data_IF_031156396562
#
_entry.id   IF_031156396562
#
_cell.length_a   1.000
_cell.length_b   1.000
_cell.length_c   1.000
_cell.angle_alpha   90.00
_cell.angle_beta   90.00
_cell.angle_gamma   90.00
#
_symmetry.space_group_name_H-M   'P 1'
#
loop_
_entity.id
_entity.type
_entity.pdbx_description
1 polymer ?
#
# COMPACT_ATOMS: atom_id res chain seq x y z
N UNK A 1 -2.19 1.73 -22.35
CA UNK A 1 -3.45 1.98 -22.30
C UNK A 1 -3.85 3.52 -22.94
N UNK A 2 -4.48 3.65 -23.97
CA UNK A 2 -4.83 5.31 -23.81
C UNK A 2 -6.05 5.26 -22.68
N UNK A 3 -5.68 6.60 -22.26
CA UNK A 3 -6.75 7.29 -21.52
C UNK A 3 -8.33 6.92 -21.72
N UNK A 4 -8.61 7.42 -23.44
CA UNK A 4 -9.76 7.16 -23.78
C UNK A 4 -10.62 5.59 -23.31
N UNK A 5 -8.96 4.68 -23.83
CA UNK A 5 -9.67 3.14 -24.11
C UNK A 5 -10.26 2.60 -22.47
N UNK A 6 -8.77 3.33 -21.43
CA UNK A 6 -9.02 2.95 -19.97
C UNK A 6 -10.27 3.39 -19.72
N UNK A 7 -10.77 4.51 -19.79
CA UNK A 7 -12.16 5.31 -19.67
C UNK A 7 -13.28 4.09 -20.26
N UNK A 8 -13.44 3.90 -21.22
CA UNK A 8 -14.48 3.02 -22.12
C UNK A 8 -14.13 1.99 -21.47
N UNK A 9 -13.27 1.19 -21.10
CA UNK A 9 -13.27 -0.42 -20.72
C UNK A 9 -13.49 -0.06 -19.28
N UNK A 10 -13.16 1.11 -18.61
CA UNK A 10 -14.34 1.56 -17.09
C UNK A 10 -15.52 1.25 -17.52
N UNK A 11 -16.38 2.01 -17.83
CA UNK A 11 -17.64 2.57 -18.30
C UNK A 11 -18.50 1.29 -18.51
N UNK A 12 -18.18 0.34 -19.48
CA UNK A 12 -18.44 -0.70 -19.74
C UNK A 12 -18.30 -1.96 -18.75
N UNK A 13 -17.14 -2.35 -17.97
CA UNK A 13 -17.07 -2.91 -16.89
C UNK A 13 -18.09 -2.50 -15.84
N UNK A 14 -18.05 -1.41 -15.45
CA UNK A 14 -18.73 -0.98 -14.31
C UNK A 14 -20.79 -1.14 -14.40
N UNK A 15 -20.98 -0.78 -15.69
CA UNK A 15 -22.48 -0.89 -16.36
C UNK A 15 -23.13 -2.56 -16.22
N UNK A 16 -21.93 -3.47 -16.57
CA UNK A 16 -22.17 -5.06 -16.46
C UNK A 16 -22.28 -5.42 -15.07
N UNK A 17 -21.24 -4.83 -14.05
CA UNK A 17 -21.68 -5.50 -13.08
C UNK A 17 -22.82 -4.84 -12.41
N UNK A 18 -22.98 -3.56 -12.50
CA UNK A 18 -24.41 -2.90 -12.19
C UNK A 18 -25.38 -3.63 -12.26
N UNK A 19 -25.54 -4.32 -13.19
CA UNK A 19 -26.94 -4.93 -13.73
C UNK A 19 -26.50 -6.23 -13.20
N UNK A 20 -25.87 -6.63 -12.49
CA UNK A 20 -26.05 -8.00 -11.87
C UNK A 20 -26.73 -8.39 -10.17
N UNK A 21 -27.54 -9.14 -10.08
CA UNK A 21 -27.90 -9.70 -8.60
C UNK A 21 -26.59 -9.52 -7.85
N UNK A 22 -27.19 -9.22 -6.68
CA UNK A 22 -26.19 -9.87 -5.69
C UNK A 22 -25.72 -11.25 -5.77
N UNK A 23 -26.62 -12.31 -5.99
CA UNK A 23 -26.22 -14.02 -6.44
C UNK A 23 -25.45 -14.22 -7.88
N UNK A 24 -26.39 -13.61 -8.60
CA UNK A 24 -25.17 -13.33 -9.98
C UNK A 24 -23.51 -12.84 -9.70
N UNK A 25 -23.34 -11.97 -8.90
CA UNK A 25 -22.07 -11.46 -8.61
C UNK A 25 -21.48 -12.34 -7.91
N UNK A 26 -22.31 -12.96 -6.64
CA UNK A 26 -21.45 -13.77 -5.75
C UNK A 26 -21.07 -15.80 -6.79
N UNK A 27 -21.70 -15.80 -7.60
CA UNK A 27 -21.32 -17.29 -8.68
C UNK A 27 -20.24 -16.55 -9.50
N UNK A 28 -20.24 -15.06 -10.19
CA UNK A 28 -18.93 -14.93 -10.90
C UNK A 28 -17.76 -15.15 -9.93
N UNK A 29 -17.83 -14.41 -8.86
CA UNK A 29 -16.73 -14.02 -8.35
C UNK A 29 -16.50 -15.82 -7.27
N UNK A 30 -17.28 -16.50 -7.42
CA UNK A 30 -16.73 -17.78 -6.76
C UNK A 30 -15.98 -18.80 -8.30
N UNK A 31 -16.76 -18.21 -9.25
CA UNK A 31 -15.74 -19.02 -10.85
C UNK A 31 -14.65 -17.89 -10.72
N UNK A 32 -14.38 -17.03 -10.56
CA UNK A 32 -13.09 -15.64 -10.77
C UNK A 32 -11.47 -17.08 -10.94
N UNK A 33 -10.58 -16.81 -11.34
CA UNK A 33 -9.78 -17.76 -11.08
C UNK A 33 -8.72 -16.85 -9.48
N UNK A 34 -8.02 -17.61 -8.77
CA UNK A 34 -7.97 -17.19 -7.68
C UNK A 34 -6.00 -16.53 -7.79
N UNK A 35 -6.09 -16.04 -7.25
CA UNK A 35 -4.57 -14.70 -7.41
C UNK A 35 -3.68 -15.26 -6.12
N UNK A 36 -4.57 -14.95 -5.06
CA UNK A 36 -3.98 -15.16 -3.50
C UNK A 36 -4.94 -14.76 -2.30
N UNK A 37 -4.22 -15.28 -1.01
CA UNK A 37 -4.65 -14.58 0.16
C UNK A 37 -3.62 -13.71 1.34
N UNK A 38 -4.08 -13.07 1.88
CA UNK A 38 -3.33 -12.12 2.90
C UNK A 38 -4.11 -11.44 3.82
N UNK A 39 -3.60 -11.12 5.17
CA UNK A 39 -4.30 -10.09 5.61
C UNK A 39 -5.64 -8.92 5.13
N UNK A 40 -5.40 -8.14 3.85
CA UNK A 40 -6.07 -7.58 3.57
C UNK A 40 -7.08 -8.14 2.51
N UNK A 41 -7.25 -9.64 2.57
CA UNK A 41 -8.57 -10.26 2.17
C UNK A 41 -7.72 -11.27 0.93
N UNK A 42 -8.84 -12.07 -0.29
CA UNK A 42 -8.17 -12.66 -1.06
C UNK A 42 -8.74 -12.01 -2.36
N UNK A 43 -7.69 -12.29 -3.25
CA UNK A 43 -7.62 -11.71 -4.48
C UNK A 43 -8.24 -12.69 -5.87
N UNK A 44 -8.80 -12.68 -6.94
CA UNK A 44 -8.69 -13.26 -7.92
C UNK A 44 -9.21 -12.48 -9.61
N UNK A 45 -8.64 -13.23 -10.38
CA UNK A 45 -8.88 -12.54 -11.62
C UNK A 45 -10.48 -12.86 -12.26
N UNK A 46 -11.21 -12.14 -12.53
CA UNK A 46 -12.19 -12.60 -13.79
C UNK A 46 -12.33 -11.79 -15.08
N UNK A 47 -12.96 -12.39 -15.47
CA UNK A 47 -13.38 -11.76 -17.22
C UNK A 47 -14.62 -11.19 -17.42
N UNK A 48 -14.64 -10.32 -17.22
CA UNK A 48 -16.34 -9.19 -17.93
C UNK A 48 -15.91 -8.95 -19.20
N UNK A 49 -17.19 -9.65 -19.98
CA UNK A 49 -16.97 -9.17 -21.35
C UNK A 49 -15.65 -8.89 -22.45
N UNK A 50 -14.65 -9.71 -21.92
CA UNK A 50 -13.22 -9.24 -22.32
C UNK A 50 -12.72 -8.57 -21.83
N UNK A 51 -12.91 -8.18 -20.42
CA UNK A 51 -11.87 -7.17 -20.10
C UNK A 51 -11.37 -8.05 -18.30
N UNK A 52 -10.55 -7.85 -18.31
CA UNK A 52 -10.00 -8.55 -17.10
C UNK A 52 -10.22 -7.57 -16.16
N UNK A 53 -10.59 -7.78 -15.06
CA UNK A 53 -10.78 -7.00 -13.87
C UNK A 53 -10.37 -7.73 -12.53
N UNK A 54 -9.86 -7.36 -11.75
CA UNK A 54 -8.92 -7.64 -10.31
C UNK A 54 -9.89 -7.75 -9.16
N UNK A 55 -10.44 -8.44 -8.97
CA UNK A 55 -11.55 -8.97 -7.70
C UNK A 55 -10.89 -8.65 -6.35
N UNK A 56 -10.87 -7.95 -5.51
CA UNK A 56 -10.59 -7.93 -3.88
C UNK A 56 -11.76 -7.84 -3.01
N UNK A 57 -11.72 -9.13 -2.00
CA UNK A 57 -13.18 -9.39 -0.92
C UNK A 57 -12.16 -9.21 0.17
N UNK A 58 -12.74 -8.30 0.53
CA UNK A 58 -11.90 -7.84 1.59
C UNK A 58 -12.39 -7.70 3.34
N UNK A 59 -12.67 -8.85 3.57
CA UNK A 59 -13.20 -9.44 5.30
C UNK A 59 -13.98 -8.01 5.43
N UNK A 60 -14.91 -8.18 5.82
CA UNK A 60 -16.56 -7.42 6.62
C UNK A 60 -17.04 -7.96 7.58
N UNK A 61 -16.72 -7.32 8.92
CA UNK A 61 -16.64 -7.91 10.03
C UNK A 61 -18.09 -7.32 10.27
N UNK A 62 -18.75 -8.12 11.60
CA UNK A 62 -20.12 -7.69 12.11
C UNK A 62 -20.24 -6.74 12.41
N UNK A 63 -19.21 -6.32 13.70
CA UNK A 63 -19.20 -4.76 13.93
C UNK A 63 -19.24 -3.27 12.97
N UNK A 64 -18.68 -4.16 11.48
CA UNK A 64 -18.72 -3.01 10.42
C UNK A 64 -19.94 -2.77 9.70
N UNK A 65 -20.76 -4.15 9.83
CA UNK A 65 -22.16 -4.40 9.24
C UNK A 65 -23.15 -3.46 9.80
N UNK A 66 -23.08 -2.84 11.13
CA UNK A 66 -23.93 -2.45 12.36
C UNK A 66 -24.42 -1.21 11.42
N UNK A 67 -25.91 -0.62 11.36
CA UNK A 67 -26.23 0.24 10.72
C UNK A 67 -25.28 1.72 10.99
N UNK A 68 -24.93 1.51 11.99
CA UNK A 68 -24.42 2.82 12.74
C UNK A 68 -22.75 2.54 12.27
N UNK A 69 -22.13 2.11 11.85
CA UNK A 69 -21.44 1.60 11.15
C UNK A 69 -21.00 1.72 9.89
N UNK A 70 -22.02 1.25 8.83
CA UNK A 70 -21.94 0.98 7.49
C UNK A 70 -21.25 2.85 6.89
N UNK A 71 -20.16 1.84 5.99
CA UNK A 71 -19.05 3.22 6.00
C UNK A 71 -18.69 4.37 6.59
N UNK A 72 -18.84 4.37 7.88
CA UNK A 72 -17.47 4.82 8.84
C UNK A 72 -16.69 4.54 8.37
N UNK A 73 -15.76 5.88 8.52
CA UNK A 73 -14.47 5.68 8.34
C UNK A 73 -13.41 6.25 9.79
N UNK A 74 -14.38 6.24 10.71
CA UNK A 74 -13.82 6.12 12.36
C UNK A 74 -12.90 4.71 12.23
N UNK A 75 -12.33 4.97 13.71
CA UNK A 75 -11.54 4.03 14.19
C UNK A 75 -12.65 3.05 15.42
N UNK A 76 -13.70 2.06 14.53
CA UNK A 76 -14.50 1.82 15.43
C UNK A 76 -14.37 0.37 16.23
N UNK A 77 -12.90 -0.37 15.98
CA UNK A 77 -12.14 -1.08 17.08
C UNK A 77 -11.49 -0.30 18.09
N UNK A 78 -11.29 0.87 17.97
CA UNK A 78 -10.29 1.78 19.08
C UNK A 78 -8.71 1.23 18.65
N UNK A 79 -7.96 0.27 17.84
CA UNK A 79 -6.83 0.38 16.91
C UNK A 79 -5.86 1.62 17.98
N UNK A 80 -4.83 1.05 18.24
CA UNK A 80 -4.15 1.93 18.50
C UNK A 80 -3.40 2.63 17.17
N UNK A 81 -2.61 4.04 17.33
CA UNK A 81 -2.46 4.96 16.05
C UNK A 81 -0.66 3.69 16.04
N UNK A 82 -0.11 3.15 16.29
CA UNK A 82 0.89 2.13 15.27
C UNK A 82 0.29 1.18 14.74
N UNK A 83 -0.74 0.90 14.73
CA UNK A 83 -1.40 -0.22 14.45
C UNK A 83 -1.36 0.47 12.44
N UNK A 84 -1.40 2.02 12.44
CA UNK A 84 -0.97 1.88 10.77
C UNK A 84 -0.15 1.97 10.14
N UNK A 85 1.68 1.41 11.03
CA UNK A 85 2.55 1.40 10.09
C UNK A 85 2.40 -0.41 9.45
N UNK A 86 2.74 -0.10 8.32
CA UNK A 86 2.69 -1.73 7.27
C UNK A 86 4.33 -2.55 7.43
N UNK A 87 4.69 -1.85 8.27
CA UNK A 87 6.44 -2.51 8.74
C UNK A 87 6.17 -3.16 9.82
N UNK A 88 6.36 -4.40 9.65
CA UNK A 88 6.67 -4.94 10.49
C UNK A 88 6.86 -6.95 10.16
N UNK A 89 7.02 -7.83 11.07
CA UNK A 89 7.16 -9.24 10.89
C UNK A 89 5.56 -9.80 10.96
N UNK A 90 4.84 -9.12 11.25
CA UNK A 90 3.28 -9.54 11.38
C UNK A 90 2.55 -8.02 10.66
N UNK A 91 1.55 -8.73 9.58
CA UNK A 91 0.99 -7.39 8.99
C UNK A 91 0.02 -6.23 9.84
N UNK A 92 -0.06 -5.70 9.61
CA UNK A 92 -1.14 -4.26 10.11
C UNK A 92 -2.89 -5.11 10.52
N UNK A 93 -3.65 -5.37 11.40
CA UNK A 93 -5.01 -6.09 11.35
C UNK A 93 -5.61 -5.34 10.10
N UNK A 94 -5.31 -3.91 9.91
CA UNK A 94 -6.08 -2.73 9.43
C UNK A 94 -7.56 -1.94 9.90
N UNK A 95 -8.19 -1.04 9.65
CA UNK A 95 -8.70 -0.08 10.46
C UNK A 95 -10.08 -0.01 9.83
N UNK A 96 -10.73 -1.18 8.92
CA UNK A 96 -11.62 -1.41 8.46
C UNK A 96 -11.57 -1.39 6.73
N UNK A 97 -12.69 -2.17 6.23
CA UNK A 97 -12.88 -2.09 4.65
C UNK A 97 -13.83 -0.92 4.29
N UNK A 98 -14.20 -0.28 5.24
CA UNK A 98 -14.67 0.82 4.37
C UNK A 98 -13.68 2.18 4.63
N UNK A 99 -12.54 2.33 5.16
CA UNK A 99 -11.71 3.39 5.04
C UNK A 99 -11.12 2.55 3.58
N UNK A 100 -11.15 1.57 3.38
CA UNK A 100 -10.05 0.64 2.06
C UNK A 100 -11.22 1.30 0.76
N UNK A 101 -12.66 1.10 0.93
CA UNK A 101 -13.54 1.59 0.06
C UNK A 101 -13.80 3.15 -0.21
N UNK A 102 -13.37 3.72 1.04
CA UNK A 102 -13.35 5.60 0.61
C UNK A 102 -12.18 5.37 -0.05
N UNK A 103 -10.89 5.09 -0.22
CA UNK A 103 -10.15 5.69 -0.76
C UNK A 103 -10.21 5.44 -2.24
N UNK A 104 -9.98 3.86 -2.43
CA UNK A 104 -10.82 3.57 -3.85
C UNK A 104 -11.08 4.40 -4.45
N UNK A 105 -12.70 4.94 -3.76
CA UNK A 105 -13.86 6.29 -4.38
C UNK A 105 -13.11 7.28 -4.46
N UNK A 106 -12.17 7.60 -3.39
CA UNK A 106 -11.64 9.08 -3.95
C UNK A 106 -10.63 8.94 -5.21
N UNK A 107 -10.07 7.98 -5.18
CA UNK A 107 -8.79 7.48 -6.21
C UNK A 107 -9.48 7.62 -7.67
N UNK A 108 -10.42 6.62 -7.49
CA UNK A 108 -11.12 6.46 -8.99
C UNK A 108 -11.39 7.73 -9.40
N UNK A 109 -12.43 8.77 -8.51
CA UNK A 109 -12.79 10.47 -8.71
C UNK A 109 -11.34 11.08 -9.27
N UNK A 110 -10.40 10.77 -9.18
CA UNK A 110 -9.02 11.64 -9.20
C UNK A 110 -8.72 11.39 -10.89
N UNK A 111 -9.14 10.03 -11.26
CA UNK A 111 -8.71 9.36 -12.29
C UNK A 111 -9.92 9.92 -13.45
N UNK A 112 -10.86 9.78 -12.94
CA UNK A 112 -12.16 10.45 -14.11
C UNK A 112 -12.22 11.11 -14.37
N UNK A 113 -12.02 12.75 -12.42
CA UNK A 113 -11.38 13.90 -13.29
C UNK A 113 -10.43 14.38 -13.77
N UNK A 114 -9.92 13.41 -14.37
CA UNK A 114 -8.56 13.41 -14.84
C UNK A 114 -7.16 14.54 -14.17
N UNK A 115 -7.29 14.52 -13.05
CA UNK A 115 -6.41 15.17 -11.78
C UNK A 115 -5.32 14.49 -11.81
N UNK A 116 -5.29 13.18 -11.88
CA UNK A 116 -3.83 12.13 -11.53
C UNK A 116 -4.35 10.72 -12.38
N UNK A 117 -3.27 9.93 -12.54
CA UNK A 117 -3.72 8.72 -13.43
C UNK A 117 -2.93 7.40 -12.98
N UNK A 118 -2.37 8.40 -11.88
CA UNK A 118 -1.23 6.58 -11.06
C UNK A 118 -2.49 5.74 -10.18
N UNK A 119 -3.43 5.72 -10.36
CA UNK A 119 -4.50 4.73 -9.72
C UNK A 119 -5.35 3.81 -10.47
N UNK A 120 -5.20 2.61 -10.04
CA UNK A 120 -6.49 1.65 -10.59
C UNK A 120 -8.07 1.90 -10.20
N UNK A 121 -8.63 2.17 -11.26
CA UNK A 121 -10.25 2.47 -11.28
C UNK A 121 -10.76 1.22 -10.47
N UNK A 122 -11.84 1.81 -9.64
CA UNK A 122 -12.74 0.81 -9.06
C UNK A 122 -13.84 1.08 -9.48
N UNK A 123 -14.18 -0.34 -11.02
CA UNK A 123 -15.46 -0.56 -11.46
C UNK A 123 -16.46 -0.94 -10.93
N UNK A 124 -16.54 -1.18 -9.53
CA UNK A 124 -17.93 -1.77 -8.90
C UNK A 124 -17.22 -2.14 -7.84
N UNK A 125 -18.28 -1.91 -6.98
CA UNK A 125 -18.05 -2.84 -5.35
C UNK A 125 -19.29 -2.99 -4.53
N UNK A 126 -19.68 -4.23 -4.20
CA UNK A 126 -20.98 -4.79 -3.61
C UNK A 126 -20.23 -5.24 -1.97
N UNK A 127 -21.23 -5.84 -1.55
CA UNK A 127 -20.95 -6.79 -0.03
C UNK A 127 -21.39 -7.94 -0.42
N UNK A 128 -20.92 -8.55 -0.53
CA UNK A 128 -21.12 -10.39 -0.47
C UNK A 128 -21.71 -10.99 0.68
N UNK A 129 -22.55 -11.82 0.99
CA UNK A 129 -22.06 -12.81 1.74
C UNK A 129 -20.53 -13.75 1.39
N UNK A 130 -19.83 -14.31 2.47
CA UNK A 130 -19.11 -14.53 2.72
C UNK A 130 -18.72 -16.10 3.60
N UNK A 131 -18.01 -17.01 3.64
CA UNK A 131 -17.77 -17.85 4.41
C UNK A 131 -16.74 -17.50 5.86
N UNK A 132 -16.62 -17.56 6.85
CA UNK A 132 -15.74 -17.38 7.22
C UNK A 132 -14.32 -17.80 7.33
N UNK A 133 -13.49 -16.94 7.23
CA UNK A 133 -11.84 -17.91 6.83
C UNK A 133 -10.96 -17.70 7.95
N UNK A 134 -10.38 -18.72 7.75
CA UNK A 134 -9.00 -19.02 8.60
C UNK A 134 -8.23 -17.99 7.92
N UNK A 135 -7.61 -17.08 9.28
CA UNK A 135 -6.60 -16.07 8.98
C UNK A 135 -5.42 -16.62 8.29
N UNK A 136 -4.81 -15.34 8.17
CA UNK A 136 -3.79 -15.97 7.16
C UNK A 136 -2.65 -16.20 7.86
N UNK A 137 -1.29 -16.67 7.59
CA UNK A 137 -0.45 -17.08 8.12
C UNK A 137 -0.13 -16.35 9.12
N UNK A 138 0.12 -15.19 9.13
CA UNK A 138 0.89 -13.68 9.73
C UNK A 138 -0.63 -13.72 10.97
N UNK A 139 -1.65 -13.99 11.00
CA UNK A 139 -2.67 -13.56 12.00
C UNK A 139 -2.89 -15.39 12.28
N UNK A 140 -2.75 -16.23 12.26
CA UNK A 140 -3.17 -17.61 12.97
C UNK A 140 -2.42 -17.61 14.39
N UNK A 141 -1.80 -17.50 14.79
CA UNK A 141 -1.29 -17.41 16.19
C UNK A 141 -1.67 -15.88 16.43
N UNK A 142 -3.39 -16.08 16.98
CA UNK A 142 -3.41 -15.09 17.71
C UNK A 142 -2.87 -14.15 18.65
N UNK A 143 -2.29 -15.05 19.57
CA UNK A 143 -1.65 -14.63 20.83
C UNK A 143 -0.52 -13.59 20.38
N UNK A 144 0.37 -14.40 19.86
CA UNK A 144 1.56 -14.00 19.30
C UNK A 144 1.52 -12.32 18.30
N UNK A 145 0.51 -12.25 17.69
CA UNK A 145 -0.39 -11.35 16.71
C UNK A 145 -0.67 -10.39 17.57
N UNK A 146 -1.40 -10.69 18.72
CA UNK A 146 -1.85 -9.19 19.53
C UNK A 146 -0.55 -8.75 20.47
N UNK A 147 0.53 -9.75 20.83
CA UNK A 147 1.57 -9.37 21.41
C UNK A 147 2.15 -8.68 20.75
N UNK A 148 2.76 -8.77 19.72
CA UNK A 148 3.12 -8.48 18.15
C UNK A 148 2.61 -6.72 18.06
N UNK A 149 1.21 -6.53 18.50
CA UNK A 149 0.86 -4.89 17.90
C UNK A 149 -0.01 -4.60 19.59
N UNK A 150 1.10 -4.74 20.70
CA UNK A 150 0.86 -4.01 21.72
C UNK A 150 0.25 -4.67 22.90
N UNK A 151 -0.23 -6.10 22.24
CA UNK A 151 -1.47 -6.71 23.32
C UNK A 151 -2.39 -6.23 23.84
N UNK A 152 -2.84 -5.41 23.44
CA UNK A 152 -4.28 -4.79 23.67
C UNK A 152 -5.74 -5.83 23.34
N UNK A 153 -6.49 -5.33 24.16
CA UNK A 153 -7.73 -6.21 23.69
C UNK A 153 -8.51 -5.69 22.47
N UNK A 154 -8.35 -4.63 22.18
CA UNK A 154 -8.63 -3.67 20.62
C UNK A 154 -8.57 -4.76 19.50
N UNK A 155 -6.64 -4.65 19.88
CA UNK A 155 -6.02 -5.52 18.54
C UNK A 155 -7.02 -6.91 18.35
N UNK A 156 -7.08 -7.99 19.74
CA UNK A 156 -7.33 -9.12 19.87
C UNK A 156 -9.07 -9.04 19.17
N UNK A 157 -9.84 -7.95 19.38
CA UNK A 157 -11.15 -7.78 18.95
C UNK A 157 -11.14 -7.86 17.54
N UNK A 158 -10.61 -6.97 16.68
CA UNK A 158 -10.22 -6.69 15.72
C UNK A 158 -9.74 -7.77 14.71
N UNK A 159 -8.84 -8.91 14.94
CA UNK A 159 -7.90 -10.37 14.53
C UNK A 159 -9.48 -11.16 14.76
N UNK A 160 -9.97 -11.58 15.72
CA UNK A 160 -10.87 -12.29 16.06
C UNK A 160 -12.09 -12.31 14.81
N UNK A 161 -12.67 -10.47 15.11
CA UNK A 161 -13.63 -9.81 14.40
C UNK A 161 -13.79 -10.87 12.53
N UNK A 162 -11.90 -10.47 12.30
CA UNK A 162 -11.79 -10.42 10.76
C UNK A 162 -11.84 -12.40 10.76
N UNK A 163 -11.62 -13.21 11.82
CA UNK A 163 -11.61 -14.58 11.72
C UNK A 163 -13.14 -15.02 11.44
N UNK A 164 -14.11 -14.10 12.25
CA UNK A 164 -15.66 -14.85 11.74
C UNK A 164 -16.13 -14.02 11.04
N UNK A 165 -15.70 -12.94 10.04
CA UNK A 165 -16.31 -12.26 8.80
C UNK A 165 -16.51 -13.30 8.12
N UNK A 166 -18.60 -12.84 8.33
CA UNK A 166 -19.57 -13.47 7.14
C UNK A 166 -19.61 -13.04 5.87
N UNK A 167 -19.31 -12.05 5.72
CA UNK A 167 -19.26 -11.10 4.34
C UNK A 167 -17.84 -10.08 4.08
N UNK A 168 -17.99 -10.39 2.65
CA UNK A 168 -16.78 -9.54 2.37
C UNK A 168 -17.48 -8.32 1.35
N UNK A 169 -16.39 -7.09 1.38
CA UNK A 169 -17.14 -5.95 0.49
C UNK A 169 -16.16 -6.48 -0.74
N UNK A 170 -16.48 -6.82 -1.34
CA UNK A 170 -16.48 -7.17 -3.10
C UNK A 170 -16.07 -6.12 -3.60
N UNK A 171 -14.93 -5.88 -3.83
CA UNK A 171 -14.07 -4.29 -4.88
C UNK A 171 -13.72 -5.05 -6.01
N UNK A 172 -14.18 -4.74 -7.17
CA UNK A 172 -14.09 -5.08 -8.54
C UNK A 172 -13.20 -3.49 -9.36
N UNK A 173 -11.70 -4.26 -9.37
CA UNK A 173 -10.77 -3.41 -9.68
C UNK A 173 -10.17 -3.12 -11.33
N UNK A 174 -9.59 -2.18 -11.35
CA UNK A 174 -8.92 -2.22 -13.09
C UNK A 174 -7.72 -3.44 -12.69
N UNK A 175 -7.56 -4.43 -13.63
CA UNK A 175 -6.16 -5.26 -13.55
C UNK A 175 -4.94 -4.69 -14.45
N UNK A 176 -4.33 -4.55 -13.74
CA UNK A 176 -2.33 -4.08 -13.79
C UNK A 176 -1.66 -5.13 -13.66
N UNK A 177 -1.23 -5.58 -14.60
CA UNK A 177 -0.19 -7.22 -14.93
C UNK A 177 0.78 -7.36 -13.90
N UNK A 178 1.46 -6.54 -13.78
CA UNK A 178 2.80 -5.95 -13.09
C UNK A 178 3.01 -5.47 -11.40
N UNK A 179 3.55 -5.79 -10.65
CA UNK A 179 4.13 -4.63 -10.03
C UNK A 179 5.24 -4.19 -10.01
N UNK A 180 5.76 -3.62 -9.17
CA UNK A 180 6.93 -2.47 -9.18
C UNK A 180 7.96 -3.41 -9.14
N UNK A 181 8.01 -4.32 -7.63
CA UNK A 181 8.86 -5.07 -7.48
C UNK A 181 9.76 -6.04 -8.73
N UNK A 182 8.74 -6.80 -9.68
CA UNK A 182 9.15 -7.88 -10.97
C UNK A 182 9.38 -6.85 -12.23
N UNK A 183 8.62 -5.40 -12.45
CA UNK A 183 9.41 -4.96 -13.23
C UNK A 183 10.52 -4.64 -13.53
N UNK A 184 10.81 -3.48 -12.37
CA UNK A 184 11.98 -2.90 -12.06
C UNK A 184 13.35 -4.21 -12.18
N UNK A 185 13.30 -5.32 -11.47
CA UNK A 185 13.88 -6.73 -11.92
C UNK A 185 14.39 -6.77 -12.99
N UNK A 186 13.44 -6.65 -13.88
CA UNK A 186 13.42 -7.25 -14.98
C UNK A 186 14.47 -6.03 -16.06
N UNK A 187 13.85 -4.95 -15.69
CA UNK A 187 14.59 -3.75 -16.33
C UNK A 187 16.23 -3.88 -15.62
N UNK A 188 16.79 -4.16 -14.73
CA UNK A 188 17.73 -4.52 -14.32
C UNK A 188 18.90 -5.38 -15.15
N UNK A 189 17.84 -6.75 -15.55
CA UNK A 189 18.13 -7.62 -16.53
C UNK A 189 18.02 -7.86 -17.80
N UNK A 190 18.04 -6.66 -18.04
CA UNK A 190 17.71 -6.09 -19.36
C UNK A 190 19.56 -5.71 -19.67
N UNK A 191 20.25 -4.77 -18.67
CA UNK A 191 21.55 -4.16 -18.89
C UNK A 191 21.50 -2.65 -18.47
N UNK A 192 22.10 -2.51 -18.25
CA UNK A 192 22.66 -0.76 -17.49
C UNK A 192 21.74 0.26 -18.07
N UNK A 193 21.43 0.37 -19.31
CA UNK A 193 21.21 1.32 -19.94
C UNK A 193 19.36 1.35 -19.82
N UNK A 194 18.54 0.07 -20.02
CA UNK A 194 17.81 -0.17 -19.48
C UNK A 194 17.24 0.18 -17.74
N UNK A 195 18.51 -0.42 -16.92
CA UNK A 195 18.45 0.05 -15.48
C UNK A 195 18.47 1.43 -15.02
N UNK A 196 19.25 2.07 -15.96
CA UNK A 196 19.70 3.75 -15.43
C UNK A 196 18.11 4.24 -16.04
N UNK A 197 17.37 4.26 -16.94
CA UNK A 197 16.18 4.25 -17.41
C UNK A 197 14.85 4.34 -16.48
N UNK A 198 14.83 3.06 -16.11
CA UNK A 198 13.88 2.99 -15.24
C UNK A 198 13.81 3.27 -13.69
N UNK A 199 15.45 3.74 -13.02
CA UNK A 199 15.54 4.29 -11.88
C UNK A 199 15.49 5.18 -11.88
N UNK A 200 15.55 6.67 -13.17
CA UNK A 200 15.33 7.48 -12.64
C UNK A 200 13.99 8.06 -12.90
N UNK A 201 13.22 6.90 -13.81
CA UNK A 201 11.84 7.04 -13.64
C UNK A 201 10.92 6.95 -12.96
N UNK A 202 11.11 5.83 -12.19
CA UNK A 202 10.62 5.37 -11.06
C UNK A 202 10.60 6.19 -9.57
N UNK A 203 12.05 6.70 -9.48
CA UNK A 203 12.39 7.47 -8.59
C UNK A 203 10.74 8.76 -9.06
N UNK A 204 11.19 9.37 -9.99
CA UNK A 204 10.45 10.76 -10.31
C UNK A 204 8.84 10.27 -10.14
N UNK A 205 8.51 8.92 -10.54
CA UNK A 205 7.07 8.56 -10.91
C UNK A 205 6.54 8.46 -9.04
N UNK A 206 7.56 8.13 -8.24
CA UNK A 206 7.39 7.56 -7.28
C UNK A 206 7.02 9.16 -6.12
N UNK A 207 7.70 10.33 -6.55
CA UNK A 207 7.87 11.38 -5.85
C UNK A 207 6.90 12.15 -6.43
N UNK A 208 6.05 11.85 -7.35
CA UNK A 208 4.92 12.65 -7.73
C UNK A 208 3.67 12.04 -7.24
N UNK A 209 3.50 10.37 -7.87
CA UNK A 209 2.22 10.07 -6.62
C UNK A 209 2.06 10.14 -5.31
N UNK A 210 3.38 9.72 -4.43
CA UNK A 210 3.17 10.02 -3.29
C UNK A 210 3.12 11.63 -2.78
N UNK A 211 3.67 12.71 -3.46
CA UNK A 211 3.23 14.16 -3.39
C UNK A 211 1.59 14.76 -3.64
N UNK A 212 1.11 13.92 -4.70
CA UNK A 212 -0.16 13.76 -5.21
C UNK A 212 -1.03 13.91 -4.02
N UNK A 213 -0.65 12.39 -3.72
CA UNK A 213 -1.89 11.61 -2.76
C UNK A 213 -1.69 12.64 -1.61
N UNK A 214 -0.23 13.10 -0.70
CA UNK A 214 -0.38 14.03 0.44
C UNK A 214 -0.93 15.46 0.40
N UNK A 215 -0.63 15.94 -0.85
CA UNK A 215 -1.73 17.33 -1.22
C UNK A 215 -3.18 17.30 -1.27
N UNK A 216 -3.42 16.10 -1.76
CA UNK A 216 -5.04 15.42 -1.21
C UNK A 216 -5.74 15.00 0.03
N UNK A 217 -4.65 15.18 1.09
CA UNK A 217 -5.08 14.63 2.43
C UNK A 217 -5.06 13.06 2.54
N UNK A 218 -4.16 12.52 1.57
CA UNK A 218 -3.83 11.12 1.43
C UNK A 218 -2.57 10.52 1.98
N UNK A 219 -2.81 9.81 3.12
CA UNK A 219 -1.29 8.53 3.08
C UNK A 219 -1.39 7.23 2.81
N UNK A 220 -0.53 6.70 2.15
CA UNK A 220 -0.87 5.57 1.92
C UNK A 220 -0.34 4.23 3.07
N UNK A 221 0.69 4.83 3.87
CA UNK A 221 1.08 3.98 4.98
C UNK A 221 1.79 2.37 4.56
N UNK A 222 1.57 1.86 3.48
CA UNK A 222 2.08 0.75 2.79
C UNK A 222 2.78 0.80 1.25
N UNK A 223 3.13 1.78 1.04
CA UNK A 223 3.64 1.90 -0.57
C UNK A 223 4.73 1.21 -0.48
N UNK A 224 4.84 -0.20 -0.75
CA UNK A 224 6.49 -1.03 -0.57
C UNK A 224 5.70 -1.26 -2.53
N UNK A 225 6.82 -1.90 -2.52
CA UNK A 225 7.19 -2.37 -4.23
C UNK A 225 5.71 -3.57 -4.78
N UNK A 226 5.55 -4.42 -4.20
CA UNK A 226 4.54 -5.02 -4.55
C UNK A 226 2.78 -4.39 -4.15
N UNK A 227 2.76 -3.24 -3.03
CA UNK A 227 1.93 -2.51 -3.20
C UNK A 227 1.96 -1.37 -4.66
N UNK A 228 2.74 -1.45 -5.40
CA UNK A 228 2.95 -0.07 -6.14
C UNK A 228 2.77 -1.22 -8.06
N UNK A 229 1.71 -1.23 -8.54
CA UNK A 229 1.63 -1.67 -9.87
C UNK A 229 2.07 -0.60 -11.39
N UNK A 230 2.57 -1.56 -12.34
CA UNK A 230 2.46 -0.70 -13.04
C UNK A 230 2.50 -0.98 -14.88
N UNK A 231 2.35 -0.25 -15.90
CA UNK A 231 2.10 -1.03 -17.13
C UNK A 231 3.13 -0.50 -17.87
N UNK A 232 4.78 -0.76 -17.21
CA UNK A 232 5.41 0.23 -17.85
C UNK A 232 5.52 1.43 -18.37
N UNK A 233 4.59 2.13 -17.78
CA UNK A 233 4.20 3.47 -18.25
C UNK A 233 4.29 5.04 -17.32
N UNK A 234 3.17 3.92 -16.41
CA UNK A 234 3.11 4.70 -15.49
C UNK A 234 2.87 3.63 -13.93
N UNK A 235 3.13 4.32 -12.98
CA UNK A 235 3.12 3.82 -11.71
C UNK A 235 0.75 3.99 -11.45
N UNK A 236 0.97 2.83 -10.56
CA UNK A 236 -0.20 2.45 -9.96
C UNK A 236 -0.56 2.18 -8.19
N UNK A 237 -1.12 3.12 -7.30
CA UNK A 237 -0.60 2.77 -6.38
C UNK A 237 -2.13 1.71 -6.04
N UNK A 238 -2.00 0.77 -4.73
CA UNK A 238 -3.21 0.25 -4.76
C UNK A 238 -2.80 -0.23 -3.19
N UNK A 239 -3.95 -1.05 -2.92
CA UNK A 239 -4.02 -1.62 -1.72
C UNK A 239 -3.61 -0.84 -0.12
N UNK A 240 -5.13 -0.12 -0.68
CA UNK A 240 -5.54 1.38 0.66
C UNK A 240 -5.56 0.78 2.37
N UNK A 241 -5.28 -1.19 2.53
CA UNK A 241 -6.12 -1.41 3.67
C UNK A 241 -5.49 -0.38 5.23
N UNK A 242 -4.43 0.04 4.62
CA UNK A 242 -3.21 1.34 5.89
C UNK A 242 -3.71 2.32 5.88
N UNK A 243 -4.35 3.36 4.80
CA UNK A 243 -4.51 4.37 3.93
C UNK A 243 -4.87 5.12 5.03
N UNK A 244 -4.89 6.37 5.33
CA UNK A 244 -5.18 7.23 6.24
C UNK A 244 -5.40 8.91 5.58
N UNK A 245 -6.51 9.36 5.95
CA UNK A 245 -7.04 10.11 5.17
C UNK A 245 -7.44 11.35 6.16
N UNK A 246 -7.32 12.41 6.23
CA UNK A 246 -7.79 14.12 7.13
C UNK A 246 -9.47 13.80 6.72
N UNK A 247 -9.89 13.45 5.59
CA UNK A 247 -11.40 13.36 5.23
C UNK A 247 -12.19 12.31 6.50
N UNK A 248 -11.23 11.31 6.82
CA UNK A 248 -12.04 10.59 7.40
C UNK A 248 -12.58 10.83 8.98
N UNK A 249 -13.18 10.11 9.52
CA UNK A 249 -13.65 10.36 10.75
C UNK A 249 -13.09 10.40 12.06
N UNK A 250 -11.84 10.79 12.25
CA UNK A 250 -10.54 10.96 12.97
C UNK A 250 -10.80 11.07 14.78
N UNK A 251 -10.64 10.71 15.19
CA UNK A 251 -10.26 10.97 16.75
C UNK A 251 -8.89 12.17 16.90
N UNK A 252 -9.38 13.15 17.76
CA UNK A 252 -8.19 14.11 17.71
C UNK A 252 -6.91 13.95 17.71
N UNK A 253 -6.98 12.16 18.74
CA UNK A 253 -5.27 12.00 17.88
C UNK A 253 -4.83 11.31 16.88
N UNK A 254 -5.94 10.72 16.56
CA UNK A 254 -5.36 10.28 14.97
C UNK A 254 -5.30 11.34 14.14
N UNK A 255 -5.91 12.96 13.96
CA UNK A 255 -5.86 13.66 13.37
C UNK A 255 -3.96 14.29 13.54
N UNK A 256 -3.90 14.57 14.34
CA UNK A 256 -2.34 14.56 14.94
C UNK A 256 -1.75 13.70 15.01
N UNK A 257 -1.77 12.43 14.69
CA UNK A 257 -0.98 11.25 14.09
C UNK A 257 -0.82 11.42 12.61
N UNK A 258 -1.75 11.60 11.95
CA UNK A 258 -1.92 12.22 10.20
C UNK A 258 -1.11 13.70 10.37
N UNK A 259 -1.56 14.45 10.70
CA UNK A 259 -0.53 16.04 10.76
C UNK A 259 1.37 15.44 10.79
N UNK A 260 1.25 14.24 11.66
CA UNK A 260 2.87 14.36 12.00
C UNK A 260 3.37 13.11 10.99
N UNK A 261 2.34 12.85 10.05
CA UNK A 261 3.02 11.58 9.25
C UNK A 261 2.99 12.31 7.70
N UNK A 262 2.52 13.36 7.40
CA UNK A 262 2.94 14.02 6.50
C UNK A 262 4.16 13.96 5.26
N UNK A 263 5.37 13.19 5.64
CA UNK A 263 6.27 12.99 5.09
C UNK A 263 6.67 11.65 5.17
N UNK A 264 5.75 10.78 5.49
CA UNK A 264 5.57 9.63 6.02
C UNK A 264 6.15 8.63 4.39
N UNK A 265 5.11 8.61 3.50
CA UNK A 265 5.02 8.17 2.27
C UNK A 265 6.71 8.53 1.46
N UNK A 266 6.82 9.62 1.11
CA UNK A 266 7.53 9.60 0.56
C UNK A 266 9.39 9.37 0.78
N UNK A 267 8.80 9.53 2.50
CA UNK A 267 10.44 8.89 2.87
C UNK A 267 10.63 7.20 3.02
N UNK A 268 9.12 6.80 2.95
CA UNK A 268 8.82 4.81 3.19
C UNK A 268 9.48 4.54 1.51
N UNK A 269 8.74 5.49 0.36
CA UNK A 269 9.08 4.98 -0.73
C UNK A 269 10.58 5.50 -1.45
N UNK A 270 11.20 5.93 -0.91
CA UNK A 270 12.55 6.41 -1.24
C UNK A 270 13.90 5.62 -0.24
N UNK A 271 13.17 5.05 0.95
CA UNK A 271 13.61 4.12 1.96
C UNK A 271 13.81 2.93 0.70
N UNK A 272 12.76 2.52 1.00
CA UNK A 272 12.37 0.97 0.16
C UNK A 272 13.07 0.91 -1.39
N UNK A 273 13.04 2.02 -1.92
CA UNK A 273 13.73 2.36 -3.43
C UNK A 273 15.21 2.20 -3.13
N UNK A 274 15.53 2.56 -2.17
CA UNK A 274 17.15 2.21 -2.30
C UNK A 274 17.30 1.36 -1.28
N UNK A 275 17.00 1.27 -0.83
CA UNK A 275 16.66 -0.64 0.27
C UNK A 275 16.89 -1.68 -0.88
N UNK A 276 16.23 -1.63 -1.62
CA UNK A 276 15.24 -2.42 -3.13
C UNK A 276 17.15 -2.39 -4.16
N UNK A 277 17.15 -0.95 -4.60
CA UNK A 277 18.33 -0.68 -5.49
C UNK A 277 19.90 -1.58 -4.94
N UNK A 278 19.84 -1.17 -3.81
CA UNK A 278 21.29 -1.86 -3.04
C UNK A 278 21.34 -3.14 -3.21
N UNK A 279 20.21 -3.86 -2.69
CA UNK A 279 19.66 -5.62 -2.77
C UNK A 279 20.33 -6.40 -4.42
N UNK A 280 19.33 -5.31 -5.19
CA UNK A 280 19.09 -5.67 -6.81
C UNK A 280 20.51 -5.93 -7.03
N UNK A 281 21.27 -4.97 -6.94
CA UNK A 281 22.77 -4.97 -7.71
C UNK A 281 23.96 -5.64 -7.03
N UNK A 282 23.53 -5.06 -6.00
CA UNK A 282 25.08 -5.49 -4.80
C UNK A 282 24.87 -7.45 -4.23
N UNK A 283 23.70 -7.84 -3.95
CA UNK A 283 22.90 -8.99 -3.98
C UNK A 283 23.07 -9.16 -1.64
N UNK A 284 23.27 -7.94 -1.25
CA UNK A 284 23.36 -7.49 -0.04
C UNK A 284 22.18 -7.94 0.75
N UNK A 285 22.39 -8.62 2.06
CA UNK A 285 21.79 -8.90 3.13
C UNK A 285 21.24 -7.80 3.64
N UNK A 286 20.62 -7.73 4.63
CA UNK A 286 20.09 -6.60 5.63
C UNK A 286 21.46 -5.80 6.15
N UNK A 287 22.26 -6.23 6.69
CA UNK A 287 23.39 -5.39 7.64
C UNK A 287 24.29 -5.11 6.74
N UNK A 288 24.82 -5.51 5.69
CA UNK A 288 25.60 -5.18 4.29
C UNK A 288 25.37 -3.78 3.70
N UNK A 289 23.36 -4.04 3.44
CA UNK A 289 22.91 -3.21 3.01
C UNK A 289 23.09 -1.50 3.73
N UNK A 290 22.36 -1.96 4.71
CA UNK A 290 22.49 -0.50 5.88
C UNK A 290 23.73 -0.24 6.22
N UNK A 291 24.87 -1.14 6.30
CA UNK A 291 26.43 -0.30 6.37
C UNK A 291 26.88 0.45 5.28
N UNK A 292 26.60 -0.19 3.65
CA UNK A 292 26.96 0.53 2.83
C UNK A 292 26.03 1.74 2.42
N UNK A 293 24.62 1.62 2.99
CA UNK A 293 23.77 2.76 2.71
C UNK A 293 24.66 4.06 4.03
N UNK A 294 25.04 3.73 4.72
CA UNK A 294 25.50 4.54 6.28
C UNK A 294 26.98 5.07 5.49
N UNK A 295 27.76 4.51 4.86
CA UNK A 295 28.86 4.86 4.03
C UNK A 295 28.68 6.23 3.04
N UNK A 296 27.33 5.15 1.94
CA UNK A 296 26.81 6.40 1.33
C UNK A 296 26.62 7.98 1.89
N UNK A 297 25.92 8.04 3.00
CA UNK A 297 25.40 8.94 3.97
C UNK A 297 26.53 9.74 4.76
N UNK A 298 27.92 9.05 4.35
CA UNK A 298 29.38 9.90 4.96
C UNK A 298 30.15 10.30 3.56
N UNK A 299 29.29 10.28 2.03
CA UNK A 299 30.14 10.59 1.41
C UNK A 299 30.62 9.55 0.33
N UNK A 300 30.67 7.79 0.89
CA UNK A 300 31.30 7.24 0.00
C UNK A 300 30.52 6.40 -1.18
N UNK A 301 31.07 6.44 -2.34
CA UNK A 301 30.35 5.94 -3.59
C UNK A 301 29.81 4.84 -4.28
N UNK A 302 29.20 3.58 -4.30
CA UNK A 302 29.32 2.67 -4.36
C UNK A 302 29.44 2.15 -6.06
N UNK A 303 30.33 1.61 -6.32
CA UNK A 303 31.03 2.09 -7.54
C UNK A 303 30.61 0.42 -8.41
N UNK A 304 29.87 0.17 -7.95
CA UNK A 304 28.89 -1.15 -7.84
C UNK A 304 27.63 -0.92 -8.95
N UNK A 305 27.12 -0.09 -8.44
CA UNK A 305 26.04 0.54 -9.20
C UNK A 305 25.74 1.34 -10.32
N UNK A 306 24.88 1.42 -11.34
CA UNK A 306 24.77 1.76 -12.22
C UNK A 306 24.67 3.54 -12.24
N UNK A 307 24.94 4.05 -12.91
CA UNK A 307 24.82 5.80 -12.53
C UNK A 307 23.79 6.14 -12.27
N UNK A 308 22.80 6.19 -12.22
CA UNK A 308 21.38 6.48 -11.96
C UNK A 308 20.70 5.81 -11.02
N UNK A 309 21.61 4.77 -10.41
CA UNK A 309 21.22 3.88 -9.00
C UNK A 309 22.10 4.33 -7.89
N UNK A 310 23.51 4.96 -8.04
CA UNK A 310 24.39 5.79 -7.48
C UNK A 310 24.09 6.56 -7.17
N UNK A 311 23.26 7.57 -8.26
CA UNK A 311 23.03 8.91 -7.92
C UNK A 311 21.74 8.74 -6.61
N UNK A 312 20.69 8.13 -7.06
CA UNK A 312 19.02 7.95 -5.69
C UNK A 312 20.37 7.53 -4.58
N UNK A 313 21.22 6.62 -4.68
CA UNK A 313 21.39 5.79 -3.36
C UNK A 313 22.12 7.13 -2.63
N UNK A 314 22.85 7.84 -3.28
CA UNK A 314 23.93 8.79 -2.71
C UNK A 314 22.81 9.72 -2.46
N UNK A 315 21.81 10.34 -2.88
CA UNK A 315 21.01 11.70 -2.77
C UNK A 315 20.03 11.33 -1.37
N UNK A 316 19.55 10.46 -1.20
CA UNK A 316 18.76 9.64 -0.13
C UNK A 316 19.23 8.77 1.13
N UNK A 317 20.90 8.54 0.66
CA UNK A 317 21.32 7.75 1.72
C UNK A 317 21.02 8.19 3.24
N UNK A 318 21.21 9.78 3.74
CA UNK A 318 20.81 10.15 4.76
C UNK A 318 19.64 10.02 5.10
N UNK A 319 18.79 9.96 4.35
CA UNK A 319 16.99 10.09 4.70
C UNK A 319 17.05 8.11 5.13
N UNK A 320 17.62 7.36 4.21
CA UNK A 320 17.28 5.92 4.30
C UNK A 320 17.79 5.81 5.77
N UNK A 321 18.98 6.18 6.35
CA UNK A 321 19.76 5.90 7.63
C UNK A 321 18.54 6.37 8.67
N UNK A 322 18.18 7.21 8.73
CA UNK A 322 16.63 7.91 9.74
C UNK A 322 15.90 6.85 9.60
N UNK A 323 15.42 6.66 8.27
CA UNK A 323 13.97 5.63 8.50
C UNK A 323 14.26 3.97 8.50
N UNK A 324 15.78 3.73 8.24
CA UNK A 324 16.27 2.08 8.72
C UNK A 324 16.23 2.13 9.97
N UNK A 325 16.37 3.06 10.90
CA UNK A 325 16.66 2.76 12.55
C UNK A 325 15.07 3.49 12.85
N UNK A 326 14.49 4.14 12.26
CA UNK A 326 13.02 4.14 12.71
C UNK A 326 12.17 2.59 12.66
N UNK A 327 12.70 1.85 11.74
CA UNK A 327 11.85 1.25 11.63
C UNK A 327 12.50 -0.20 12.08
N UNK A 328 13.89 -0.37 12.60
CA UNK A 328 14.28 -1.54 13.11
C UNK A 328 14.14 -0.79 14.44
N UNK A 329 13.90 0.39 15.46
CA UNK A 329 13.46 0.50 16.47
C UNK A 329 11.60 -0.20 16.72
N UNK A 330 11.00 0.18 15.73
CA UNK A 330 9.13 -0.20 15.52
C UNK A 330 9.24 -1.75 15.59
N UNK A 331 10.18 -2.15 14.65
CA UNK A 331 10.14 -3.93 14.90
C UNK A 331 10.79 -4.62 16.20
N UNK A 332 11.71 -3.91 16.87
CA UNK A 332 12.57 -4.63 17.73
C UNK A 332 12.82 -4.15 19.21
N UNK A 333 12.05 -2.74 19.20
CA UNK A 333 12.29 -2.27 20.18
C UNK A 333 10.94 -1.65 20.89
N UNK A 334 9.60 -0.93 20.20
CA UNK A 334 8.58 -0.61 20.47
C UNK A 334 7.98 -0.14 19.39
N UNK A 335 6.78 -0.38 19.39
CA UNK A 335 5.54 -0.51 18.52
C UNK A 335 5.02 1.75 18.80
N UNK A 336 5.40 1.83 19.69
CA UNK A 336 5.13 3.19 20.05
C UNK A 336 6.47 4.04 19.24
N UNK A 337 7.78 3.62 18.89
CA UNK A 337 8.65 4.48 18.45
C UNK A 337 7.97 5.57 18.09
N UNK A 338 8.45 6.78 18.49
CA UNK A 338 7.81 7.94 17.50
C UNK A 338 8.65 8.52 16.01
N UNK A 339 8.00 8.68 15.33
CA UNK A 339 7.89 8.98 14.12
C UNK A 339 9.13 10.44 13.88
N UNK A 340 10.42 10.45 13.30
CA UNK A 340 11.29 10.86 13.44
C UNK A 340 11.52 12.15 12.60
N UNK A 341 10.43 12.55 12.31
CA UNK A 341 10.17 14.07 11.94
C UNK A 341 10.80 15.52 12.03
N UNK A 342 11.35 15.75 13.10
CA UNK A 342 12.07 16.16 13.05
C UNK A 342 13.77 16.26 12.33
N UNK A 343 14.31 15.48 12.69
CA UNK A 343 15.23 14.81 11.67
C UNK A 343 15.17 14.81 10.27
N UNK A 344 13.99 14.14 9.35
CA UNK A 344 14.14 14.45 8.50
C UNK A 344 13.78 15.80 8.06
N UNK A 345 12.89 16.57 8.65
CA UNK A 345 12.77 18.00 8.48
C UNK A 345 14.26 18.88 7.92
N UNK A 346 15.47 18.66 8.89
CA UNK A 346 16.38 18.63 9.16
C UNK A 346 17.46 18.70 7.99
N UNK A 347 17.19 17.08 7.21
CA UNK A 347 17.60 16.59 6.11
C UNK A 347 16.79 16.68 5.35
N UNK A 348 15.30 17.29 4.83
CA UNK A 348 15.24 17.78 3.93
C UNK A 348 15.62 19.20 3.55
N UNK A 349 15.39 19.61 4.38
CA UNK A 349 15.95 21.71 4.08
C UNK A 349 17.72 21.93 3.82
N UNK A 350 18.22 20.78 4.40
CA UNK A 350 19.84 20.94 4.13
C UNK A 350 20.33 20.56 3.15
N UNK A 351 18.96 19.85 1.65
CA UNK A 351 19.38 19.86 0.21
C UNK A 351 18.69 21.10 -0.34
N UNK A 352 19.86 21.69 -0.97
CA UNK A 352 19.43 23.00 -2.47
C UNK A 352 18.97 22.12 -3.42
N UNK A 353 17.88 22.58 -3.81
CA UNK A 353 16.80 22.23 -4.70
C UNK A 353 17.42 22.01 -6.01
#
# INVERSE_FOLDING_TARGET
MSRRARLAAHSAVSTSLAMCSDDTLHDLVGAAVPLGSGIGGRSALLDVDGTPVFVKRVPLTDLERLPENVRSTANIFGLPDFCQYGVGEIGGPGHGAWRELAVHTMTTNWVLANEDQQFPLMHHWRVLPDTAQSLPEELADVERAVTYWGGGPEVRRRIEALEQASASLTLFLEYIPQNLHEWLGEEIKAGDEAANRACSWVERALHAGTSFMNARALLHFDAHFENILTDGRRLYFTDYGLALSSRFDLSPEHARFFERHQTYDRCYTVWYLVSWLVTAFCGYGREDREALVGECARGARPAELPAAAQAIVMRYAPLTVVISDFIRKLRHESRQTPYPLEEIRRIIASKPG
#
